data_IF_276309834116
#
_entry.id   IF_276309834116
#
_cell.length_a   1.000
_cell.length_b   1.000
_cell.length_c   1.000
_cell.angle_alpha   90.00
_cell.angle_beta   90.00
_cell.angle_gamma   90.00
#
_symmetry.space_group_name_H-M   'P 1'
#
loop_
_entity.id
_entity.type
_entity.pdbx_description
1 polymer ?
#
# COMPACT_ATOMS: atom_id res chain seq x y z
N UNK A 1 -4.41 1.70 20.10
CA UNK A 1 -3.52 2.76 19.46
C UNK A 1 -4.97 4.41 19.26
N UNK A 2 -4.37 5.60 19.12
CA UNK A 2 -5.27 6.56 19.43
C UNK A 2 -5.56 6.90 17.90
N UNK A 3 -5.03 6.51 16.84
CA UNK A 3 -5.34 6.63 15.72
C UNK A 3 -6.37 5.78 14.93
N UNK A 4 -6.81 6.13 13.83
CA UNK A 4 -7.73 5.35 13.22
C UNK A 4 -8.01 5.37 11.79
N UNK A 5 -7.22 6.11 11.11
CA UNK A 5 -7.54 6.08 9.63
C UNK A 5 -5.65 5.94 8.75
N UNK A 6 -5.68 5.14 7.62
CA UNK A 6 -4.59 5.53 6.92
C UNK A 6 -5.68 5.66 5.58
N UNK A 7 -4.59 6.80 5.04
CA UNK A 7 -5.12 7.18 4.13
C UNK A 7 -3.70 7.05 3.24
N UNK A 8 -3.50 6.76 1.38
CA UNK A 8 -2.86 6.78 0.75
C UNK A 8 -2.80 6.75 -0.66
N UNK A 9 -2.26 7.26 -1.87
CA UNK A 9 -2.44 6.67 -3.25
C UNK A 9 -1.15 6.07 -3.48
N UNK A 10 -1.46 4.55 -3.71
CA UNK A 10 -0.03 3.78 -4.30
C UNK A 10 -0.09 3.25 -5.53
N UNK A 11 0.99 3.01 -5.87
CA UNK A 11 1.59 2.72 -7.41
C UNK A 11 2.85 2.30 -7.38
N UNK A 12 3.59 0.98 -9.31
CA UNK A 12 4.40 1.24 -9.28
C UNK A 12 5.00 2.90 -9.79
N UNK A 13 5.68 3.34 -9.62
CA UNK A 13 6.60 4.34 -9.85
C UNK A 13 6.57 4.59 -11.35
N UNK A 14 6.84 5.38 -12.06
CA UNK A 14 6.99 5.51 -13.65
C UNK A 14 9.04 5.30 -14.08
N UNK A 15 9.37 5.11 -13.28
CA UNK A 15 11.05 5.56 -13.64
C UNK A 15 11.55 4.03 -14.28
N UNK A 16 10.35 2.80 -14.09
CA UNK A 16 10.73 1.12 -14.34
C UNK A 16 9.96 1.17 -15.53
N UNK A 17 9.23 1.70 -16.32
CA UNK A 17 8.70 2.04 -17.87
C UNK A 17 7.52 0.83 -17.80
N UNK A 18 7.20 -0.03 -18.77
CA UNK A 18 6.23 -1.36 -18.63
C UNK A 18 5.85 -2.08 -17.77
N UNK A 19 7.41 -1.97 -16.53
CA UNK A 19 7.47 -3.82 -15.95
C UNK A 19 7.36 -3.04 -14.37
N UNK A 20 7.31 -4.29 -14.01
CA UNK A 20 7.25 -4.89 -12.18
C UNK A 20 5.30 -5.04 -12.39
N UNK A 21 5.30 -5.49 -11.22
CA UNK A 21 3.94 -6.07 -10.46
C UNK A 21 4.01 -5.55 -8.77
N UNK A 22 3.34 -4.88 -7.99
CA UNK A 22 3.25 -5.18 -7.25
C UNK A 22 1.68 -5.14 -6.41
N UNK A 23 1.58 -5.55 -5.11
CA UNK A 23 0.37 -5.30 -4.13
C UNK A 23 0.49 -4.40 -3.32
N UNK A 24 -0.56 -3.74 -2.82
CA UNK A 24 -0.25 -3.11 -1.79
C UNK A 24 -1.08 -3.43 -0.49
N UNK A 25 -0.38 -3.38 0.63
CA UNK A 25 -1.68 -4.15 1.84
C UNK A 25 -0.94 -2.82 3.11
N UNK A 26 -2.30 -2.78 3.85
CA UNK A 26 -2.04 -2.52 4.61
C UNK A 26 -2.77 -3.31 6.41
N UNK A 27 -1.69 -3.78 7.16
CA UNK A 27 -1.64 -4.04 8.91
C UNK A 27 -1.92 -3.69 9.67
N UNK A 28 -2.35 -4.14 10.64
CA UNK A 28 -3.52 -3.52 11.60
C UNK A 28 -3.13 -4.38 12.82
N UNK A 29 -2.20 -4.74 13.38
CA UNK A 29 -2.25 -5.68 14.85
C UNK A 29 -1.75 -7.28 13.97
N UNK A 30 -1.37 -7.01 13.07
CA UNK A 30 -1.39 -8.49 12.31
C UNK A 30 -2.61 -8.96 11.55
N UNK A 31 -3.69 -7.95 11.48
CA UNK A 31 -4.52 -8.54 10.81
C UNK A 31 -4.35 -7.42 9.34
N UNK A 32 -5.02 -7.83 8.15
CA UNK A 32 -5.00 -7.42 7.11
C UNK A 32 -6.19 -5.67 7.31
N UNK A 33 -6.51 -5.12 7.22
CA UNK A 33 -7.02 -3.94 7.20
C UNK A 33 -7.16 -3.59 5.49
N UNK A 34 -6.47 -3.76 4.65
CA UNK A 34 -6.58 -3.13 3.50
C UNK A 34 -5.63 -3.95 2.43
N UNK A 35 -6.13 -4.09 0.76
CA UNK A 35 -5.56 -4.43 0.01
C UNK A 35 -6.12 -4.31 -1.38
N UNK A 36 -5.40 -3.63 -2.39
CA UNK A 36 -5.34 -3.29 -3.52
C UNK A 36 -5.27 -4.17 -4.31
N UNK A 37 -4.72 -5.53 -4.39
CA UNK A 37 -4.36 -6.63 -5.13
C UNK A 37 -3.47 -6.15 -6.04
N UNK A 38 -3.16 -6.88 -7.04
CA UNK A 38 -2.19 -6.65 -8.14
C UNK A 38 -2.48 -5.08 -8.80
N UNK A 39 -0.74 -4.49 -8.68
CA UNK A 39 -0.89 -2.98 -9.49
C UNK A 39 0.37 -3.47 -10.22
N UNK A 40 0.12 -2.96 -11.31
CA UNK A 40 0.79 -2.54 -12.56
C UNK A 40 1.64 -1.48 -13.07
N UNK A 41 2.16 -1.61 -14.37
CA UNK A 41 2.24 0.11 -14.48
C UNK A 41 1.23 0.65 -15.68
N UNK A 42 0.26 -0.06 -16.19
CA UNK A 42 -1.10 0.11 -16.75
C UNK A 42 -1.95 0.49 -16.02
N UNK A 43 -1.79 0.15 -14.70
CA UNK A 43 -2.96 0.89 -13.52
C UNK A 43 -2.21 2.42 -13.24
N UNK A 44 -3.49 3.08 -13.11
CA UNK A 44 -3.67 4.56 -12.39
C UNK A 44 -3.06 4.49 -11.49
N UNK A 45 -2.11 5.04 -10.48
CA UNK A 45 -2.07 5.17 -8.60
C UNK A 45 -3.79 5.07 -8.11
N UNK A 46 -3.62 4.06 -7.39
CA UNK A 46 -5.11 3.62 -6.56
C UNK A 46 -4.86 4.19 -5.26
N UNK A 47 -6.11 4.83 -4.70
CA UNK A 47 -6.50 4.79 -3.14
C UNK A 47 -6.69 4.11 -2.42
N UNK A 48 -5.67 3.87 -1.13
CA UNK A 48 -5.63 2.87 -0.13
C UNK A 48 -6.39 3.48 1.39
N UNK A 49 -7.49 3.17 1.77
CA UNK A 49 -7.96 4.14 3.14
C UNK A 49 -8.04 2.20 3.86
N UNK A 50 -7.33 2.64 5.38
CA UNK A 50 -7.63 1.45 5.90
C UNK A 50 -7.94 1.87 7.56
N UNK A 51 -9.04 1.23 7.95
CA UNK A 51 -9.22 1.37 9.49
C UNK A 51 -8.22 0.85 10.58
N UNK A 52 -7.73 1.65 11.34
CA UNK A 52 -6.32 0.74 12.32
C UNK A 52 -6.91 1.44 13.56
N UNK A 53 -8.27 1.32 13.58
CA UNK A 53 -8.67 2.34 15.34
C UNK A 53 -8.15 0.85 16.20
N UNK A 54 -7.50 1.24 17.35
CA UNK A 54 -6.98 0.85 18.35
C UNK A 54 -5.73 -0.52 18.09
N UNK A 55 -5.36 -0.50 16.78
CA UNK A 55 -3.90 -0.83 16.43
C UNK A 55 -2.74 -0.37 17.18
N UNK A 56 -2.21 -0.94 17.26
CA UNK A 56 -0.76 -0.48 17.92
C UNK A 56 0.60 -0.43 17.13
N UNK A 57 0.21 -1.43 16.36
CA UNK A 57 1.18 -1.78 15.33
C UNK A 57 0.43 -1.45 13.88
N UNK A 58 0.80 -0.09 13.07
CA UNK A 58 0.55 -0.90 11.69
C UNK A 58 1.67 -0.86 10.77
N UNK A 59 1.13 -1.13 9.95
CA UNK A 59 2.43 -2.30 9.03
C UNK A 59 1.97 -2.05 7.62
N UNK A 60 2.70 -1.19 6.70
CA UNK A 60 2.56 -1.15 5.26
C UNK A 60 2.99 -1.77 4.55
N UNK A 61 2.73 -2.47 3.39
CA UNK A 61 3.75 -3.90 3.28
C UNK A 61 3.56 -3.49 1.40
N UNK A 62 4.93 -3.59 0.67
CA UNK A 62 4.43 -3.73 -0.97
C UNK A 62 4.38 -5.34 -1.25
N UNK A 63 3.82 -6.06 -1.70
CA UNK A 63 4.77 -7.29 -2.41
C UNK A 63 4.98 -7.27 -3.61
N UNK A 64 5.36 -8.66 -3.97
CA UNK A 64 5.88 -8.79 -5.37
C UNK A 64 5.22 -9.28 -6.45
N UNK A 65 3.80 -8.99 -6.26
CA UNK A 65 2.51 -9.45 -6.38
C UNK A 65 3.14 -11.47 -6.96
N UNK A 66 3.91 -12.09 -7.08
CA UNK A 66 3.81 -13.23 -7.28
C UNK A 66 5.06 -13.51 -8.77
N UNK A 67 5.44 -12.10 -9.54
CA UNK A 67 6.48 -12.27 -10.22
C UNK A 67 7.86 -12.05 -9.59
N UNK A 68 7.96 -11.82 -8.57
CA UNK A 68 9.36 -11.34 -8.03
C UNK A 68 9.76 -9.81 -7.90
N UNK A 69 10.60 -9.68 -7.10
CA UNK A 69 10.76 -8.14 -6.84
C UNK A 69 11.27 -7.20 -7.93
N UNK A 70 11.58 -7.79 -9.00
CA UNK A 70 12.29 -6.89 -10.25
C UNK A 70 11.42 -6.02 -10.50
N UNK A 71 12.19 -4.45 -10.48
CA UNK A 71 11.65 -3.23 -10.90
C UNK A 71 10.17 -3.36 -10.56
N UNK A 72 9.97 -3.46 -9.20
CA UNK A 72 8.93 -3.09 -8.30
C UNK A 72 8.90 -2.07 -7.43
N UNK A 73 9.65 -0.96 -7.87
CA UNK A 73 9.66 0.65 -7.33
C UNK A 73 8.54 1.25 -7.38
N UNK A 74 7.99 0.91 -5.77
CA UNK A 74 6.60 1.73 -5.42
C UNK A 74 6.22 2.00 -4.34
N UNK A 75 5.38 3.58 -4.50
CA UNK A 75 5.22 4.32 -4.33
C UNK A 75 3.93 4.49 -2.56
N UNK A 76 3.84 4.93 -1.97
CA UNK A 76 3.17 5.29 -0.92
C UNK A 76 3.16 7.02 -0.83
N UNK A 77 2.42 7.50 -1.41
CA UNK A 77 1.94 8.81 -2.26
C UNK A 77 1.48 9.75 -0.97
N UNK A 78 1.42 10.63 0.13
CA UNK A 78 0.43 11.18 0.49
C UNK A 78 -0.17 10.36 1.11
N UNK A 79 0.87 9.78 1.81
CA UNK A 79 0.17 8.83 3.25
C UNK A 79 0.14 9.98 4.38
N UNK A 80 -0.61 9.67 4.56
CA UNK A 80 -1.58 9.85 6.23
C UNK A 80 -1.62 9.16 7.20
N UNK A 81 -1.83 9.62 8.52
CA UNK A 81 -2.41 8.77 9.39
C UNK A 81 -3.19 9.81 10.26
N UNK A 82 -4.68 9.53 10.98
CA UNK A 82 -5.40 10.42 11.09
C UNK A 82 -5.75 9.45 12.44
N UNK A 83 -5.51 10.66 13.65
CA UNK A 83 -5.70 10.49 14.76
C UNK A 83 -6.49 11.48 15.92
N UNK A 84 -7.40 10.94 16.67
CA UNK A 84 -8.22 11.61 17.76
C UNK A 84 -7.49 12.22 18.38
#
# INVERSE_FOLDING_TARGET
GRCATVTARVGLDDETGDRGSVAFEVWANGTRAASTGTVTHADPARAVSADVSGADVVRLVVTDAGDGKDYDHADWADLRVTCA
#
